data_IF_614001173754
#
_entry.id   IF_614001173754
#
_cell.length_a   1.000
_cell.length_b   1.000
_cell.length_c   1.000
_cell.angle_alpha   90.00
_cell.angle_beta   90.00
_cell.angle_gamma   90.00
#
_symmetry.space_group_name_H-M   'P 1'
#
loop_
_entity.id
_entity.type
_entity.pdbx_description
1 polymer ?
#
# COMPACT_ATOMS: atom_id res chain seq x y z
N UNK A 1 57.03 -35.97 -5.14
CA UNK A 1 56.35 -35.47 -6.77
C UNK A 1 54.52 -35.25 -7.33
N UNK A 2 54.12 -36.30 -7.06
CA UNK A 2 52.77 -36.68 -7.05
C UNK A 2 51.68 -35.73 -6.69
N UNK A 3 51.93 -35.85 -5.62
CA UNK A 3 51.05 -34.71 -3.97
C UNK A 3 51.10 -32.75 -4.14
N UNK A 4 52.37 -32.54 -4.70
CA UNK A 4 52.54 -31.39 -5.29
C UNK A 4 51.32 -31.02 -6.48
N UNK A 5 51.56 -32.10 -7.57
CA UNK A 5 50.89 -31.71 -8.66
C UNK A 5 49.34 -31.74 -8.51
N UNK A 6 48.85 -33.02 -7.75
CA UNK A 6 47.66 -32.98 -7.48
C UNK A 6 46.87 -32.03 -6.14
N UNK A 7 47.84 -31.21 -5.43
CA UNK A 7 47.48 -29.98 -4.96
C UNK A 7 47.06 -28.81 -5.41
N UNK A 8 47.92 -28.34 -6.72
CA UNK A 8 47.80 -27.47 -7.41
C UNK A 8 46.43 -27.82 -8.48
N UNK A 9 46.21 -28.85 -8.80
CA UNK A 9 45.07 -28.99 -9.65
C UNK A 9 43.63 -28.55 -8.80
N UNK A 10 44.25 -29.39 -7.54
CA UNK A 10 42.72 -28.92 -6.43
C UNK A 10 42.40 -27.50 -6.59
N UNK A 11 43.23 -26.78 -6.12
CA UNK A 11 43.40 -25.01 -6.10
C UNK A 11 43.23 -24.59 -6.75
N UNK A 12 43.49 -24.88 -8.51
CA UNK A 12 43.00 -24.28 -9.67
C UNK A 12 41.35 -24.61 -9.66
N UNK A 13 40.47 -25.89 -9.80
CA UNK A 13 39.52 -26.21 -9.57
C UNK A 13 38.59 -25.41 -8.53
N UNK A 14 39.27 -25.10 -7.35
CA UNK A 14 38.51 -24.56 -6.63
C UNK A 14 38.22 -22.93 -6.93
N UNK A 15 39.33 -22.53 -7.37
CA UNK A 15 39.58 -21.14 -7.74
C UNK A 15 38.11 -20.43 -9.17
N UNK A 16 38.55 -21.88 -10.05
CA UNK A 16 37.36 -21.78 -11.27
C UNK A 16 35.93 -21.85 -10.80
N UNK A 17 36.05 -22.56 -9.66
CA UNK A 17 34.15 -22.67 -9.24
C UNK A 17 33.77 -21.84 -8.34
N UNK A 18 34.21 -21.00 -7.67
CA UNK A 18 34.03 -19.16 -6.95
C UNK A 18 33.42 -18.59 -7.97
N UNK A 19 33.62 -18.65 -8.88
CA UNK A 19 33.39 -17.14 -9.52
C UNK A 19 31.76 -17.32 -10.48
N UNK A 20 31.33 -18.84 -10.59
CA UNK A 20 30.12 -18.73 -11.47
C UNK A 20 28.88 -19.22 -10.28
N UNK A 21 29.15 -19.01 -9.01
CA UNK A 21 28.13 -18.61 -7.87
C UNK A 21 27.44 -17.31 -7.64
N UNK A 22 27.85 -16.27 -8.22
CA UNK A 22 27.70 -14.54 -7.94
C UNK A 22 27.21 -14.19 -9.50
N UNK A 23 26.78 -14.70 -9.88
CA UNK A 23 25.96 -14.79 -11.54
C UNK A 23 24.60 -15.32 -11.17
N UNK A 24 23.69 -15.53 -10.25
CA UNK A 24 22.43 -15.70 -10.15
C UNK A 24 22.31 -14.44 -9.74
N UNK A 25 21.89 -13.06 -10.48
CA UNK A 25 21.09 -12.19 -11.08
C UNK A 25 19.81 -13.19 -11.27
N UNK A 26 19.24 -13.31 -10.45
CA UNK A 26 17.46 -13.85 -10.76
C UNK A 26 16.89 -11.93 -11.20
N UNK A 27 16.85 -12.23 -12.29
CA UNK A 27 15.76 -11.55 -13.03
C UNK A 27 14.18 -12.32 -12.62
N UNK A 28 14.10 -11.38 -11.44
CA UNK A 28 13.13 -11.76 -11.09
C UNK A 28 12.15 -10.65 -12.23
N UNK A 29 11.56 -11.39 -12.84
CA UNK A 29 10.61 -11.46 -13.68
C UNK A 29 9.43 -10.32 -12.90
N UNK A 30 9.22 -9.67 -12.84
CA UNK A 30 8.61 -8.87 -11.77
C UNK A 30 7.48 -9.10 -12.48
N UNK A 31 6.48 -9.84 -12.21
CA UNK A 31 4.91 -10.18 -12.89
C UNK A 31 4.28 -8.69 -12.17
N UNK A 32 4.10 -7.68 -13.23
CA UNK A 32 3.83 -6.42 -12.83
C UNK A 32 2.41 -6.47 -12.99
N UNK A 33 1.63 -7.12 -11.78
CA UNK A 33 0.28 -6.65 -11.44
C UNK A 33 0.87 -5.27 -10.73
N UNK A 34 1.51 -4.02 -10.90
CA UNK A 34 1.52 -2.90 -9.78
C UNK A 34 0.57 -2.74 -9.59
N UNK A 35 -0.30 -3.21 -8.75
CA UNK A 35 -0.91 -2.93 -7.73
C UNK A 35 -0.94 -1.39 -7.03
N UNK A 36 -1.54 -0.41 -7.15
CA UNK A 36 -1.17 0.73 -6.21
C UNK A 36 -2.03 0.69 -5.06
N UNK A 37 -1.20 0.81 -4.13
CA UNK A 37 -1.63 0.77 -2.68
C UNK A 37 -2.21 2.24 -2.23
N UNK A 38 -2.81 2.59 -1.91
CA UNK A 38 -3.88 3.87 -1.32
C UNK A 38 -4.06 3.94 -0.04
N UNK A 39 -3.53 4.28 1.43
CA UNK A 39 -3.56 4.51 2.99
C UNK A 39 -4.34 5.23 2.55
N UNK A 40 -5.11 5.57 3.44
CA UNK A 40 -6.43 6.12 4.10
C UNK A 40 -6.30 6.09 5.57
N UNK A 41 -6.31 7.23 6.35
CA UNK A 41 -7.04 7.59 7.75
C UNK A 41 -7.93 8.48 8.07
N UNK A 42 -9.01 8.07 7.87
CA UNK A 42 -10.03 8.94 8.47
C UNK A 42 -11.10 8.90 9.75
N UNK A 43 -12.02 9.45 10.33
CA UNK A 43 -12.97 9.10 11.27
C UNK A 43 -13.57 7.78 11.49
N UNK A 44 -13.66 6.83 12.17
CA UNK A 44 -14.75 5.78 12.94
C UNK A 44 -15.97 6.44 12.04
N UNK A 45 -17.04 5.58 11.53
CA UNK A 45 -18.67 5.79 10.90
C UNK A 45 -18.71 6.62 9.81
N UNK A 46 -17.34 7.64 9.40
CA UNK A 46 -17.45 8.66 8.49
C UNK A 46 -17.08 7.96 7.00
N UNK A 47 -17.06 6.91 6.47
CA UNK A 47 -17.51 6.18 5.12
C UNK A 47 -17.66 4.64 5.15
N UNK A 48 -18.76 4.84 4.51
CA UNK A 48 -19.85 3.68 4.33
C UNK A 48 -18.83 2.66 4.01
N UNK A 49 -18.39 1.62 4.17
CA UNK A 49 -17.58 0.31 4.36
C UNK A 49 -18.83 -1.34 3.83
N UNK A 50 -19.81 -0.94 3.53
CA UNK A 50 -20.69 -1.75 2.80
C UNK A 50 -21.24 -3.28 3.43
N UNK A 51 -21.52 -2.82 5.04
CA UNK A 51 -22.03 -3.77 6.13
C UNK A 51 -23.20 -3.32 6.45
N UNK A 52 -24.13 -2.98 5.71
CA UNK A 52 -25.77 -3.18 6.51
C UNK A 52 -26.29 -4.13 5.44
N UNK A 53 -27.47 -4.35 6.02
CA UNK A 53 -27.83 -5.31 5.23
C UNK A 53 -28.48 -5.83 3.83
N UNK A 54 -27.93 -6.98 3.25
CA UNK A 54 -27.98 -6.99 1.70
C UNK A 54 -29.50 -6.53 1.27
N UNK A 55 -30.36 -6.06 2.13
CA UNK A 55 -31.76 -5.47 1.56
C UNK A 55 -32.08 -3.85 1.20
N UNK A 56 -31.31 -3.28 1.91
CA UNK A 56 -31.40 -1.46 2.20
C UNK A 56 -30.79 -1.14 0.92
N UNK A 57 -31.67 -0.12 0.27
CA UNK A 57 -31.10 0.50 -0.99
C UNK A 57 -31.84 2.25 -0.86
N UNK A 58 -30.63 2.98 -0.62
CA UNK A 58 -31.22 4.19 -0.57
C UNK A 58 -30.74 5.01 -2.15
N UNK A 59 -31.92 5.37 -2.15
CA UNK A 59 -31.87 6.38 -3.81
C UNK A 59 -31.26 7.66 -3.38
N UNK A 60 -30.88 8.40 -3.86
CA UNK A 60 -30.04 9.77 -3.82
C UNK A 60 -31.07 10.55 -5.08
N UNK A 61 -31.17 11.77 -4.72
CA UNK A 61 -32.14 12.88 -5.55
C UNK A 61 -32.03 12.71 -7.26
N UNK A 62 -30.70 12.47 -7.52
CA UNK A 62 -30.09 12.05 -8.76
C UNK A 62 -30.66 11.01 -9.26
N UNK A 63 -31.54 10.04 -8.67
CA UNK A 63 -31.80 8.97 -9.16
C UNK A 63 -30.83 7.55 -9.18
N UNK A 64 -29.39 7.83 -8.57
CA UNK A 64 -28.59 6.82 -8.14
C UNK A 64 -29.09 5.92 -6.92
N UNK A 65 -28.71 4.64 -6.79
CA UNK A 65 -29.09 3.81 -6.13
C UNK A 65 -27.80 3.45 -5.36
N UNK A 66 -28.21 3.61 -3.88
CA UNK A 66 -26.50 2.82 -3.15
C UNK A 66 -27.18 1.30 -2.44
N UNK A 67 -26.41 0.27 -2.81
CA UNK A 67 -26.90 -0.69 -2.42
C UNK A 67 -25.62 -1.02 -0.72
N UNK A 68 -26.07 -1.11 -0.15
CA UNK A 68 -26.06 -1.32 1.27
C UNK A 68 -25.14 -2.60 1.49
N UNK A 69 -24.51 -3.37 0.55
CA UNK A 69 -23.09 -4.33 0.26
C UNK A 69 -22.42 -4.03 -0.34
N UNK A 70 -22.20 -2.57 -0.78
CA UNK A 70 -21.07 -2.14 -1.80
C UNK A 70 -20.75 -1.24 -1.08
N UNK A 71 -19.37 -1.20 -0.26
CA UNK A 71 -18.67 -0.37 0.13
C UNK A 71 -18.10 0.85 -0.97
N UNK A 72 -18.32 1.97 -0.71
CA UNK A 72 -17.53 3.38 -1.18
C UNK A 72 -16.40 2.80 -1.66
N UNK A 73 -15.24 1.86 -0.98
CA UNK A 73 -14.11 1.90 -1.34
C UNK A 73 -14.27 1.16 -2.41
N UNK A 74 -14.79 -0.33 -2.21
CA UNK A 74 -14.87 -0.91 -3.60
C UNK A 74 -15.48 -0.39 -4.66
N UNK A 75 -16.26 0.79 -4.38
CA UNK A 75 -16.93 1.32 -5.99
C UNK A 75 -15.63 2.18 -6.52
N UNK A 76 -14.94 2.73 -5.55
CA UNK A 76 -13.63 3.27 -6.07
C UNK A 76 -12.96 2.78 -6.81
N UNK A 77 -12.31 1.51 -6.01
CA UNK A 77 -11.18 0.17 -6.39
C UNK A 77 -11.85 0.30 -7.76
N UNK A 78 -12.89 -0.95 -7.90
CA UNK A 78 -13.75 -1.31 -9.59
C UNK A 78 -13.64 0.32 -10.32
N UNK A 79 -14.43 1.59 -10.26
CA UNK A 79 -14.62 2.85 -10.97
C UNK A 79 -12.82 3.00 -11.45
N UNK A 80 -11.89 2.95 -10.28
CA UNK A 80 -10.77 3.50 -10.30
C UNK A 80 -9.62 2.59 -11.97
N UNK A 81 -10.18 0.94 -11.88
CA UNK A 81 -9.66 0.12 -12.22
C UNK A 81 -10.24 -0.04 -13.84
N UNK A 82 -11.68 0.34 -14.20
CA UNK A 82 -12.48 0.27 -15.11
C UNK A 82 -11.90 1.56 -15.90
N UNK A 83 -11.54 3.03 -15.50
CA UNK A 83 -10.87 4.20 -15.59
C UNK A 83 -9.41 4.24 -16.17
N UNK A 84 -9.24 4.03 -15.35
CA UNK A 84 -7.44 3.66 -15.75
C UNK A 84 -6.62 2.16 -16.01
N UNK A 85 -7.38 1.53 -16.10
CA UNK A 85 -6.58 0.16 -16.72
C UNK A 85 -5.93 -0.39 -15.63
N UNK A 86 -5.59 0.10 -14.42
CA UNK A 86 -4.52 0.14 -13.11
C UNK A 86 -5.35 -0.41 -11.92
N UNK A 87 -5.16 -1.24 -11.05
CA UNK A 87 -5.46 -1.86 -10.15
C UNK A 87 -5.14 -0.79 -9.30
N UNK A 88 -6.08 -0.53 -7.80
CA UNK A 88 -5.36 0.13 -6.67
C UNK A 88 -6.49 -0.49 -5.57
N UNK A 89 -5.86 -0.77 -4.39
CA UNK A 89 -6.22 -1.41 -3.33
C UNK A 89 -5.72 -0.35 -2.37
N UNK A 90 -7.31 -0.33 -1.95
CA UNK A 90 -7.48 0.82 -0.81
C UNK A 90 -7.24 0.20 0.59
N UNK A 91 -5.78 0.62 1.81
CA UNK A 91 -5.91 0.24 3.05
C UNK A 91 -6.62 1.53 4.26
N UNK A 92 -7.30 1.23 4.26
CA UNK A 92 -8.47 1.97 4.84
C UNK A 92 -8.29 1.44 6.53
N UNK A 93 -8.15 2.81 7.04
CA UNK A 93 -7.91 2.93 8.83
C UNK A 93 -8.63 3.61 9.55
N UNK A 94 -9.03 3.82 10.27
CA UNK A 94 -10.26 4.53 11.45
C UNK A 94 -9.05 5.20 12.48
N UNK A 95 -9.50 6.06 13.01
CA UNK A 95 -9.04 7.18 14.43
C UNK A 95 -10.42 7.15 15.14
N UNK A 96 -10.15 7.44 16.47
CA UNK A 96 -11.39 7.96 17.30
C UNK A 96 -11.30 9.63 17.79
N UNK A 97 -9.69 9.68 18.05
CA UNK A 97 -9.45 11.04 18.67
C UNK A 97 -7.99 11.44 17.31
N UNK A 98 -7.98 12.76 17.19
CA UNK A 98 -7.18 13.48 16.44
C UNK A 98 -5.53 12.88 17.10
N UNK A 99 -5.71 13.34 18.43
CA UNK A 99 -4.11 12.62 18.98
C UNK A 99 -4.03 10.78 18.86
N UNK A 100 -5.11 10.40 18.91
CA UNK A 100 -4.70 8.75 18.16
C UNK A 100 -3.79 8.66 17.27
N UNK A 101 -4.40 9.73 15.96
CA UNK A 101 -4.19 9.68 14.83
C UNK A 101 -2.74 10.11 14.58
N UNK A 102 -2.24 11.60 15.25
CA UNK A 102 -1.09 11.79 15.65
C UNK A 102 0.13 11.14 16.34
N UNK A 103 -0.36 10.20 16.97
CA UNK A 103 0.62 8.94 17.88
C UNK A 103 0.72 8.49 16.54
N UNK A 104 -0.10 7.91 15.84
CA UNK A 104 0.26 6.89 14.62
C UNK A 104 1.41 7.07 13.79
N UNK A 105 1.07 8.54 13.14
CA UNK A 105 2.04 9.16 12.24
C UNK A 105 3.44 9.48 13.38
N UNK A 106 3.24 9.34 14.52
CA UNK A 106 4.41 10.11 15.30
C UNK A 106 5.57 7.97 15.22
N UNK A 107 4.28 7.11 15.43
CA UNK A 107 5.33 5.51 15.73
C UNK A 107 5.81 5.56 14.33
N UNK A 108 4.91 6.25 12.98
CA UNK A 108 5.85 5.46 11.94
C UNK A 108 4.46 5.01 11.33
N UNK A 109 3.47 5.09 11.32
CA UNK A 109 2.39 4.47 10.42
C UNK A 109 2.61 5.90 9.26
N UNK A 110 2.10 5.73 7.89
CA UNK A 110 2.28 6.35 7.00
C UNK A 110 1.01 6.45 6.13
N UNK A 111 0.03 7.24 5.99
CA UNK A 111 -1.03 7.81 4.60
C UNK A 111 -0.74 8.50 3.79
N UNK A 112 -1.37 8.25 2.72
CA UNK A 112 -1.51 9.18 1.48
C UNK A 112 -2.33 9.96 1.79
N UNK A 113 -3.00 9.86 2.58
CA UNK A 113 -4.57 11.07 2.59
C UNK A 113 -4.69 10.62 4.33
N UNK A 114 -5.01 11.59 4.86
CA UNK A 114 -5.84 11.68 6.21
C UNK A 114 -6.77 12.74 6.78
N UNK A 115 -7.69 12.50 7.13
CA UNK A 115 -9.29 13.49 7.16
C UNK A 115 -9.46 13.72 8.85
N UNK A 116 -8.11 14.65 9.33
CA UNK A 116 -8.53 14.70 10.50
C UNK A 116 -9.28 16.38 10.82
N UNK A 117 -9.34 16.89 12.01
CA UNK A 117 -9.68 18.41 11.99
C UNK A 117 -8.68 19.33 11.81
N UNK A 118 -9.63 20.54 11.72
CA UNK A 118 -8.80 21.51 11.17
C UNK A 118 -7.74 21.67 11.75
N UNK A 119 -7.79 21.89 13.07
CA UNK A 119 -6.48 22.37 14.39
C UNK A 119 -5.49 21.14 13.66
N UNK A 120 -5.78 20.22 14.04
CA UNK A 120 -4.61 19.19 13.53
C UNK A 120 -3.94 18.86 12.16
N UNK A 121 -4.62 19.45 11.25
CA UNK A 121 -4.41 19.78 10.13
C UNK A 121 -2.92 21.32 10.12
N UNK A 122 -3.51 22.07 10.95
CA UNK A 122 -2.52 23.16 11.17
C UNK A 122 -1.47 22.59 11.69
N UNK A 123 -1.42 22.05 12.83
CA UNK A 123 0.11 21.04 13.51
C UNK A 123 0.58 20.34 12.23
N UNK A 124 -0.55 19.83 12.03
CA UNK A 124 0.85 18.52 10.88
C UNK A 124 1.36 19.16 9.88
N UNK A 125 0.53 20.56 9.20
CA UNK A 125 1.56 21.72 8.36
C UNK A 125 2.59 22.34 9.34
N UNK A 126 2.37 23.02 10.27
CA UNK A 126 3.39 23.51 10.92
C UNK A 126 4.81 22.40 11.04
N UNK A 127 4.42 21.00 11.47
CA UNK A 127 5.49 20.35 11.71
C UNK A 127 6.04 19.90 10.34
N UNK A 128 5.63 20.14 9.27
CA UNK A 128 5.78 19.66 8.06
C UNK A 128 5.71 18.11 7.48
N UNK A 129 4.78 17.78 8.12
CA UNK A 129 4.04 15.85 8.37
C UNK A 129 3.14 15.82 7.30
N UNK A 130 2.93 16.90 6.38
CA UNK A 130 2.02 16.78 5.56
C UNK A 130 2.29 17.45 4.34
N UNK A 131 2.21 17.24 2.90
CA UNK A 131 2.13 17.73 1.69
C UNK A 131 0.99 18.78 1.50
N UNK A 132 1.31 19.94 0.83
CA UNK A 132 0.59 20.36 0.04
C UNK A 132 0.29 20.21 -1.24
N UNK A 133 -0.91 19.42 -1.65
CA UNK A 133 -1.11 19.32 -3.19
C UNK A 133 -1.65 20.58 -4.09
N UNK A 134 -1.22 20.67 -5.41
CA UNK A 134 -1.63 21.52 -6.18
C UNK A 134 -2.65 21.37 -7.17
#
# INVERSE_FOLDING_TARGET
MKYKVFSIIFSILLVITLPLALCSCSTQKSSKNDEIILRIANWEEYLDEGDWDDDEEIELENGKKIIGRNSMIKDFENWYEKTYHKKVKVEYSTFGTNEDMYNQLTIGDTYDLICPSEYMIMKLLAENKVLKYS
#
